data_IF_695762693280
#
_entry.id   IF_695762693280
#
_cell.length_a   1.000
_cell.length_b   1.000
_cell.length_c   1.000
_cell.angle_alpha   90.00
_cell.angle_beta   90.00
_cell.angle_gamma   90.00
#
_symmetry.space_group_name_H-M   'P 1'
#
loop_
_entity.id
_entity.type
_entity.pdbx_description
1 polymer ?
#
# COMPACT_ATOMS: atom_id res chain seq x y z
N UNK A 1 6.98 1.86 8.32
CA UNK A 1 6.28 3.37 8.21
C UNK A 1 5.57 3.88 9.86
N UNK A 2 6.78 3.77 11.01
CA UNK A 2 6.24 4.03 12.47
C UNK A 2 5.91 5.53 12.50
N UNK A 3 5.07 6.40 12.19
CA UNK A 3 5.23 8.11 12.03
C UNK A 3 3.75 7.90 11.75
N UNK A 4 3.10 7.68 11.00
CA UNK A 4 1.35 7.27 11.22
C UNK A 4 1.02 6.17 11.77
N UNK A 5 0.20 5.92 13.32
CA UNK A 5 -0.05 4.59 14.29
C UNK A 5 -1.55 5.10 14.71
N UNK A 6 -2.21 5.88 14.25
CA UNK A 6 -3.40 6.12 15.07
C UNK A 6 -4.81 7.01 14.83
N UNK A 7 -5.04 6.45 13.28
CA UNK A 7 -6.28 6.92 12.48
C UNK A 7 -7.43 5.80 13.03
N UNK A 8 -8.59 6.56 13.12
CA UNK A 8 -9.79 5.84 13.88
C UNK A 8 -10.19 4.45 13.19
N UNK A 9 -9.93 4.72 11.58
CA UNK A 9 -10.33 3.49 11.14
C UNK A 9 -9.56 2.46 10.67
N UNK A 10 -8.44 2.37 10.64
CA UNK A 10 -6.88 1.62 10.69
C UNK A 10 -5.84 2.47 11.27
N UNK A 11 -4.93 1.35 12.44
CA UNK A 11 -3.86 1.80 13.51
C UNK A 11 -2.89 0.50 13.67
N UNK A 12 -2.31 1.27 14.05
CA UNK A 12 -1.01 0.07 14.95
C UNK A 12 -1.53 -1.23 15.16
N UNK A 13 -2.36 -0.98 16.34
CA UNK A 13 -3.14 -2.07 17.23
C UNK A 13 -3.70 -3.11 16.16
N UNK A 14 -4.90 -2.74 15.42
CA UNK A 14 -5.16 -3.39 14.22
C UNK A 14 -4.66 -4.07 13.11
N UNK A 15 -3.55 -3.70 13.01
CA UNK A 15 -2.35 -4.47 12.06
C UNK A 15 -1.74 -5.50 13.00
N UNK A 16 -1.01 -4.97 13.92
CA UNK A 16 -0.49 -6.44 15.17
C UNK A 16 -1.60 -7.21 15.40
N UNK A 17 -3.24 -7.32 15.57
CA UNK A 17 -3.94 -8.07 16.08
C UNK A 17 -3.83 -8.92 14.32
N UNK A 18 -4.07 -8.20 13.27
CA UNK A 18 -4.19 -8.48 12.02
C UNK A 18 -2.99 -9.53 11.77
N UNK A 19 -2.11 -9.26 11.63
CA UNK A 19 -1.11 -10.04 11.57
C UNK A 19 -0.72 -11.58 12.39
N UNK A 20 -1.61 -10.50 13.65
CA UNK A 20 -1.50 -11.93 15.04
C UNK A 20 -2.29 -13.23 14.44
N UNK A 21 -3.09 -13.03 13.21
CA UNK A 21 -4.46 -13.55 13.12
C UNK A 21 -3.92 -14.27 11.85
N UNK A 22 -3.33 -13.53 10.95
CA UNK A 22 -2.77 -14.34 9.60
C UNK A 22 -1.66 -15.54 9.70
N UNK A 23 -0.96 -15.08 10.60
CA UNK A 23 0.70 -15.40 10.51
C UNK A 23 0.73 -17.07 11.96
N UNK A 24 -0.81 -17.43 12.79
CA UNK A 24 -0.95 -17.72 13.29
C UNK A 24 0.21 -17.82 14.96
N UNK A 25 0.49 -16.25 15.38
CA UNK A 25 1.33 -15.82 16.40
C UNK A 25 1.82 -14.60 16.20
N UNK A 26 3.13 -14.34 17.03
CA UNK A 26 3.63 -13.47 17.12
C UNK A 26 3.64 -12.12 15.94
N UNK A 27 3.57 -11.27 15.04
CA UNK A 27 3.77 -10.47 13.82
C UNK A 27 5.13 -10.67 13.70
N UNK A 28 6.12 -11.17 13.55
CA UNK A 28 8.05 -11.63 13.39
C UNK A 28 8.28 -10.98 12.18
N UNK A 29 9.41 -10.13 12.00
CA UNK A 29 9.96 -9.19 11.52
C UNK A 29 10.62 -10.46 10.16
N UNK A 30 10.56 -11.40 10.46
CA UNK A 30 10.82 -12.69 9.40
C UNK A 30 9.34 -13.49 8.72
N UNK A 31 8.32 -12.66 8.80
CA UNK A 31 7.11 -13.31 8.08
C UNK A 31 7.82 -13.31 6.57
N UNK A 32 7.36 -14.11 5.58
CA UNK A 32 7.76 -14.51 4.58
C UNK A 32 7.50 -13.65 3.39
N UNK A 33 8.74 -13.08 2.49
CA UNK A 33 8.20 -12.01 1.23
C UNK A 33 6.77 -12.60 0.71
N UNK A 34 6.11 -13.84 0.82
CA UNK A 34 4.77 -14.07 0.12
C UNK A 34 3.54 -13.81 1.18
N UNK A 35 3.82 -13.54 2.57
CA UNK A 35 3.19 -12.48 3.37
C UNK A 35 3.13 -11.14 3.07
N UNK A 36 4.28 -10.43 3.36
CA UNK A 36 4.87 -9.75 3.20
C UNK A 36 5.79 -9.36 2.01
N UNK A 37 5.24 -8.66 1.10
CA UNK A 37 5.84 -9.08 -0.20
C UNK A 37 7.16 -7.24 -0.23
N UNK A 38 7.30 -6.61 0.74
CA UNK A 38 8.39 -5.42 1.02
C UNK A 38 9.08 -5.95 1.72
N UNK A 39 9.27 -7.68 1.88
CA UNK A 39 10.90 -8.12 2.39
C UNK A 39 11.70 -9.09 1.82
N UNK A 40 11.01 -8.57 0.07
CA UNK A 40 11.46 -9.66 -0.83
C UNK A 40 12.73 -8.87 -1.16
N UNK A 41 13.48 -9.73 -1.18
CA UNK A 41 15.40 -9.55 -1.61
C UNK A 41 15.44 -9.11 -3.16
N UNK A 42 14.45 -9.79 -3.92
CA UNK A 42 14.61 -9.36 -5.45
C UNK A 42 13.33 -9.16 -6.04
N UNK A 43 13.50 -8.06 -6.41
CA UNK A 43 11.96 -7.70 -7.11
C UNK A 43 11.82 -7.81 -8.47
N UNK A 44 13.17 -7.73 -8.83
CA UNK A 44 12.90 -8.13 -10.61
C UNK A 44 12.41 -9.29 -11.34
N UNK A 45 11.89 -8.79 -12.26
CA UNK A 45 10.71 -9.45 -13.48
C UNK A 45 9.64 -9.27 -12.78
N UNK A 46 9.07 -8.17 -11.76
CA UNK A 46 7.65 -7.84 -11.50
C UNK A 46 7.07 -7.44 -13.18
N UNK A 47 5.59 -7.85 -12.91
CA UNK A 47 5.13 -7.03 -14.13
C UNK A 47 5.44 -5.47 -14.06
N UNK A 48 4.33 -4.81 -15.03
CA UNK A 48 4.31 -3.41 -14.89
C UNK A 48 3.20 -3.36 -13.46
N UNK A 49 3.54 -2.22 -12.83
CA UNK A 49 3.41 -2.16 -10.97
C UNK A 49 2.07 -0.54 -10.85
N UNK A 50 1.43 -1.11 -9.94
CA UNK A 50 0.65 0.45 -9.51
C UNK A 50 0.57 0.04 -8.16
N UNK A 51 1.16 1.18 -7.32
CA UNK A 51 0.89 1.70 -5.92
C UNK A 51 0.12 2.95 -6.31
N UNK A 52 -0.54 2.52 -5.09
CA UNK A 52 -1.40 4.41 -4.39
C UNK A 52 -1.35 4.05 -2.51
N UNK A 53 -1.41 4.86 -2.25
CA UNK A 53 -1.68 5.33 -0.97
C UNK A 53 -1.73 7.03 -0.16
N UNK A 54 -2.38 6.87 0.95
CA UNK A 54 -2.90 8.04 1.39
C UNK A 54 -1.28 8.87 2.76
N UNK A 55 -1.52 10.04 2.39
CA UNK A 55 -0.66 10.79 2.93
C UNK A 55 -0.62 10.77 4.91
N UNK A 56 -2.10 10.03 5.39
CA UNK A 56 -2.65 10.03 6.27
C UNK A 56 -2.99 8.23 6.27
N UNK A 57 -2.28 7.84 5.88
CA UNK A 57 -2.08 5.98 5.70
C UNK A 57 -0.93 5.83 6.62
N UNK A 58 -1.21 4.37 7.32
CA UNK A 58 0.16 4.32 8.09
C UNK A 58 0.85 3.08 7.07
N UNK A 59 0.37 2.88 5.82
CA UNK A 59 1.31 2.33 5.08
C UNK A 59 1.92 2.73 3.53
N UNK A 60 1.90 4.45 4.04
CA UNK A 60 2.41 5.32 3.53
C UNK A 60 4.01 5.44 3.10
N UNK A 61 4.51 5.22 3.90
CA UNK A 61 6.14 4.87 3.69
C UNK A 61 6.41 3.18 3.23
N UNK A 62 5.95 2.33 3.79
CA UNK A 62 6.37 1.21 3.18
C UNK A 62 6.03 1.01 1.72
N UNK A 63 4.92 1.50 1.60
CA UNK A 63 4.15 1.26 -0.09
C UNK A 63 5.24 2.34 -1.00
N UNK A 64 5.31 3.11 -0.42
CA UNK A 64 6.67 4.07 -0.72
C UNK A 64 8.33 3.61 -1.14
N UNK A 65 8.92 2.91 -0.13
CA UNK A 65 9.50 2.22 -0.16
C UNK A 65 10.03 1.30 -0.89
N UNK A 66 8.50 0.07 -1.15
CA UNK A 66 8.27 -0.60 -2.00
C UNK A 66 8.05 -0.08 -3.48
N UNK A 67 7.55 0.65 -3.86
CA UNK A 67 7.49 1.24 -5.12
C UNK A 67 8.57 1.62 -5.68
N UNK A 68 9.61 2.40 -4.83
CA UNK A 68 11.24 2.91 -5.36
C UNK A 68 12.11 1.08 -5.64
N UNK A 69 11.42 0.79 -4.45
CA UNK A 69 12.57 -0.49 -4.92
C UNK A 69 12.21 -1.52 -6.01
N UNK A 70 11.11 -1.23 -6.40
CA UNK A 70 10.43 -1.99 -7.77
C UNK A 70 11.29 -1.54 -9.12
N UNK A 71 11.04 -0.10 -8.83
CA UNK A 71 11.73 0.92 -9.85
C UNK A 71 12.90 0.98 -10.13
N UNK A 72 14.17 0.44 -8.75
CA UNK A 72 15.52 -0.09 -8.87
C UNK A 72 15.70 -1.18 -8.85
N UNK A 73 14.87 -1.94 -8.98
CA UNK A 73 14.97 -3.38 -9.59
C UNK A 73 14.90 -3.65 -11.26
N UNK A 74 14.32 -2.30 -11.53
CA UNK A 74 13.83 -2.29 -13.13
C UNK A 74 12.93 -2.49 -14.14
N UNK A 75 11.71 -2.83 -12.80
CA UNK A 75 10.49 -2.87 -13.29
C UNK A 75 9.81 -1.84 -13.27
N UNK A 76 8.88 -1.58 -14.41
CA UNK A 76 7.81 -0.31 -14.43
C UNK A 76 6.98 -0.33 -13.40
N UNK A 77 7.01 1.03 -12.55
CA UNK A 77 6.54 1.14 -11.24
C UNK A 77 5.83 2.31 -11.33
N UNK A 78 4.05 2.81 -11.39
CA UNK A 78 3.63 3.79 -10.64
C UNK A 78 3.06 3.83 -9.19
N UNK A 79 3.42 4.89 -8.81
CA UNK A 79 3.40 5.69 -7.63
C UNK A 79 2.23 6.71 -7.59
N UNK A 80 1.08 6.34 -6.88
CA UNK A 80 0.42 7.78 -6.73
C UNK A 80 0.33 8.22 -4.83
N UNK A 81 0.45 9.47 -4.58
CA UNK A 81 -0.09 9.68 -2.89
C UNK A 81 -0.74 10.53 -2.73
N UNK A 82 -1.84 10.55 -2.43
CA UNK A 82 -3.25 11.01 -2.14
C UNK A 82 -3.01 12.03 -0.81
N UNK A 83 -3.17 13.20 -0.94
CA UNK A 83 -3.29 13.70 0.07
C UNK A 83 -4.82 13.91 1.28
N UNK A 84 -4.34 13.52 2.51
CA UNK A 84 -5.52 13.74 3.33
C UNK A 84 -6.30 12.16 3.44
N UNK A 85 -5.98 11.38 2.69
CA UNK A 85 -6.46 10.28 2.61
C UNK A 85 -5.95 9.18 3.87
N UNK A 86 -6.58 8.58 4.69
CA UNK A 86 -6.03 7.09 4.88
C UNK A 86 -6.55 6.22 4.76
N UNK A 87 -5.91 4.90 5.17
CA UNK A 87 -6.63 3.83 5.09
C UNK A 87 -8.16 3.60 4.52
N UNK A 88 -8.38 3.21 3.45
CA UNK A 88 -9.82 3.01 2.77
C UNK A 88 -10.45 3.77 2.99
N UNK A 89 -10.01 5.16 2.98
CA UNK A 89 -11.14 6.81 2.73
C UNK A 89 -11.46 7.10 1.71
N UNK A 90 -11.01 6.16 0.62
CA UNK A 90 -12.28 6.30 -0.82
C UNK A 90 -13.13 5.58 -0.56
N UNK A 91 -13.38 4.40 0.46
CA UNK A 91 -14.43 3.55 0.75
C UNK A 91 -15.46 3.96 1.52
N UNK A 92 -14.91 4.72 2.44
CA UNK A 92 -15.80 5.34 3.30
C UNK A 92 -16.19 6.85 3.00
N UNK A 93 -15.22 6.99 2.45
CA UNK A 93 -16.15 8.61 1.89
C UNK A 93 -15.82 8.88 0.35
N UNK A 94 -16.68 8.05 -0.14
CA UNK A 94 -17.09 7.79 -1.44
C UNK A 94 -16.97 9.35 -2.39
N UNK A 95 -18.15 10.27 -2.10
CA UNK A 95 -18.40 11.37 -2.51
C UNK A 95 -16.98 12.59 -2.42
N UNK A 96 -16.31 12.31 -1.35
CA UNK A 96 -14.83 12.72 -1.09
C UNK A 96 -14.70 13.36 -2.91
N UNK A 97 -13.94 14.83 -2.92
CA UNK A 97 -12.99 14.22 -4.45
C UNK A 97 -11.80 13.95 -4.38
N UNK A 98 -11.23 13.86 -2.98
CA UNK A 98 -9.92 13.27 -3.35
C UNK A 98 -10.32 11.76 -3.33
N UNK A 99 -10.76 10.97 -3.09
CA UNK A 99 -11.99 9.86 -3.02
C UNK A 99 -11.97 9.51 -4.38
N UNK A 100 -12.77 10.07 -4.94
CA UNK A 100 -12.80 10.31 -6.38
C UNK A 100 -11.72 10.20 -7.29
N UNK A 101 -10.82 10.75 -7.11
CA UNK A 101 -9.13 10.73 -8.22
C UNK A 101 -8.73 9.62 -7.67
N UNK A 102 -8.85 9.55 -6.24
CA UNK A 102 -8.26 7.96 -5.88
C UNK A 102 -8.40 6.72 -6.87
N UNK A 103 -9.71 6.55 -6.84
CA UNK A 103 -11.03 5.60 -7.88
C UNK A 103 -10.76 5.39 -8.83
N UNK A 104 -10.53 6.98 -9.77
CA UNK A 104 -10.36 6.77 -10.60
C UNK A 104 -8.90 6.87 -11.43
N UNK A 105 -7.56 7.14 -10.84
CA UNK A 105 -5.83 6.69 -10.67
C UNK A 105 -6.07 5.35 -11.14
N UNK A 106 -6.85 4.35 -10.00
CA UNK A 106 -6.80 2.94 -9.98
C UNK A 106 -7.62 2.47 -11.43
N UNK A 107 -8.97 3.09 -11.67
CA UNK A 107 -9.59 2.40 -13.06
C UNK A 107 -8.63 2.51 -14.14
N UNK A 108 -7.47 4.19 -14.26
CA UNK A 108 -7.23 4.43 -15.45
C UNK A 108 -5.35 3.53 -15.86
N UNK A 109 -5.22 3.04 -14.22
CA UNK A 109 -3.83 2.47 -14.82
C UNK A 109 -4.35 1.21 -14.96
N UNK A 110 -5.16 0.64 -13.82
CA UNK A 110 -5.93 -0.71 -14.69
C UNK A 110 -6.42 -0.89 -16.22
N UNK A 111 -7.32 0.17 -17.20
CA UNK A 111 -7.36 -0.04 -18.29
C UNK A 111 -6.18 0.66 -19.16
N UNK A 112 -5.35 0.78 -18.95
CA UNK A 112 -3.90 1.32 -19.76
C UNK A 112 -2.80 -0.33 -19.45
N UNK A 113 -3.09 -0.98 -18.19
CA UNK A 113 -2.46 -2.43 -17.99
C UNK A 113 -3.41 -3.57 -19.46
N UNK A 114 -4.57 -3.59 -19.66
CA UNK A 114 -5.08 -4.27 -20.39
C UNK A 114 -5.58 -4.27 -22.03
N UNK A 115 -4.77 -2.84 -22.34
CA UNK A 115 -4.52 -2.24 -24.02
C UNK A 115 -3.06 -2.50 -24.48
#
# INVERSE_FOLDING_TARGET
SGEITNHAIWNLPTSVNAWEMYLDGTPDLDAAPYAAASRANDLSGLPPTYICVGTEDLFRDEDIDYARRISEAGAPCELAVFPGMYHAGESFVPTAAVSRRMNQSIYAAAKSALE
#
